data_IF_763996401823
#
_entry.id   IF_763996401823
#
_cell.length_a   1.000
_cell.length_b   1.000
_cell.length_c   1.000
_cell.angle_alpha   90.00
_cell.angle_beta   90.00
_cell.angle_gamma   90.00
#
_symmetry.space_group_name_H-M   'P 1'
#
loop_
_entity.id
_entity.type
_entity.pdbx_description
1 polymer ?
#
# COMPACT_ATOMS: atom_id res chain seq x y z
N UNK A 1 -1.68 -18.29 -28.71
CA UNK A 1 -2.34 -17.33 -29.30
C UNK A 1 -3.13 -16.07 -28.55
N UNK A 2 -2.61 -15.21 -28.06
CA UNK A 2 -3.26 -14.42 -26.45
C UNK A 2 -3.70 -13.21 -27.65
N UNK A 3 -5.63 -13.41 -27.47
CA UNK A 3 -6.00 -12.63 -27.93
C UNK A 3 -6.01 -11.15 -27.28
N UNK A 4 -5.38 -9.97 -27.46
CA UNK A 4 -5.73 -8.59 -27.80
C UNK A 4 -7.12 -8.10 -27.16
N UNK A 5 -7.46 -8.27 -25.94
CA UNK A 5 -8.65 -7.42 -25.75
C UNK A 5 -8.02 -5.96 -25.85
N UNK A 6 -9.03 -5.31 -26.83
CA UNK A 6 -8.93 -3.57 -26.90
C UNK A 6 -10.14 -3.07 -26.02
N UNK A 7 -9.82 -2.73 -24.90
CA UNK A 7 -10.75 -2.24 -23.89
C UNK A 7 -11.23 -0.88 -24.45
N UNK A 8 -12.51 -0.56 -24.90
CA UNK A 8 -12.38 1.12 -25.18
C UNK A 8 -13.55 1.64 -24.17
N UNK A 9 -12.87 1.62 -22.72
CA UNK A 9 -12.92 2.25 -21.83
C UNK A 9 -12.89 3.88 -22.54
N UNK A 10 -14.36 4.62 -22.18
CA UNK A 10 -13.96 5.97 -22.43
C UNK A 10 -13.11 6.85 -20.94
N UNK A 11 -12.79 6.35 -20.00
CA UNK A 11 -12.22 6.74 -18.43
C UNK A 11 -11.21 7.48 -18.97
N UNK A 12 -10.06 6.64 -19.99
CA UNK A 12 -8.90 7.35 -19.80
C UNK A 12 -8.03 8.64 -20.84
N UNK A 13 -9.37 9.41 -20.97
CA UNK A 13 -9.24 10.84 -21.32
C UNK A 13 -8.11 11.80 -20.83
N UNK A 14 -7.65 11.82 -19.44
CA UNK A 14 -7.15 12.59 -18.79
C UNK A 14 -5.55 12.73 -19.32
N UNK A 15 -5.20 13.92 -19.31
CA UNK A 15 -3.96 14.12 -19.98
C UNK A 15 -2.93 14.31 -18.82
N UNK A 16 -3.05 13.46 -18.13
CA UNK A 16 -2.21 13.59 -17.13
C UNK A 16 -0.93 12.70 -17.15
N UNK A 17 -0.10 12.86 -17.52
CA UNK A 17 1.43 11.97 -18.00
C UNK A 17 2.68 11.49 -16.95
N UNK A 18 1.58 11.55 -15.26
CA UNK A 18 2.11 11.07 -14.31
C UNK A 18 1.63 9.72 -14.18
N UNK A 19 0.00 9.55 -14.75
CA UNK A 19 -0.59 8.43 -14.18
C UNK A 19 -1.04 7.69 -15.53
N UNK A 20 0.16 7.53 -16.65
CA UNK A 20 -0.48 7.05 -17.77
C UNK A 20 0.49 5.38 -18.12
N UNK A 21 0.32 4.50 -18.02
CA UNK A 21 0.91 3.09 -18.69
C UNK A 21 2.00 4.01 -19.01
N UNK A 22 2.94 2.96 -19.27
CA UNK A 22 4.24 3.40 -20.02
C UNK A 22 3.93 2.26 -21.68
N UNK A 23 4.36 2.42 -22.63
CA UNK A 23 3.81 1.95 -23.85
C UNK A 23 3.97 0.76 -23.79
N UNK A 24 5.30 0.00 -23.15
CA UNK A 24 5.37 -1.43 -23.12
C UNK A 24 4.67 -1.76 -21.93
N UNK A 25 3.41 -1.59 -20.76
CA UNK A 25 3.14 -2.19 -20.21
C UNK A 25 2.12 -3.81 -20.47
N UNK A 26 2.27 -4.61 -19.35
CA UNK A 26 2.12 -5.64 -19.32
C UNK A 26 0.69 -5.87 -18.11
N UNK A 27 -0.14 -6.50 -18.43
CA UNK A 27 -1.63 -6.66 -17.62
C UNK A 27 -0.94 -7.91 -16.32
N UNK A 28 -1.22 -7.68 -15.62
CA UNK A 28 -0.79 -8.74 -14.35
C UNK A 28 -2.22 -8.39 -13.83
N UNK A 29 -2.72 -10.30 -13.37
CA UNK A 29 -3.62 -10.31 -12.45
C UNK A 29 -3.51 -9.68 -11.38
N UNK A 30 -4.58 -8.94 -10.46
CA UNK A 30 -3.86 -8.03 -8.99
C UNK A 30 -3.39 -9.05 -7.93
N UNK A 31 -4.78 -10.09 -7.90
CA UNK A 31 -3.76 -11.50 -7.25
C UNK A 31 -2.68 -11.50 -7.32
N UNK A 32 -2.07 -11.70 -8.03
CA UNK A 32 -0.48 -12.24 -8.66
C UNK A 32 0.66 -11.26 -8.16
N UNK A 33 -0.01 -9.49 -8.68
CA UNK A 33 0.52 -8.22 -7.83
C UNK A 33 0.87 -8.06 -6.65
N UNK A 34 -0.67 -8.82 -6.40
CA UNK A 34 -0.30 -9.07 -4.49
C UNK A 34 0.25 -9.53 -3.63
N UNK A 35 0.30 -11.20 -4.49
CA UNK A 35 1.08 -11.81 -3.56
C UNK A 35 2.88 -11.65 -3.72
N UNK A 36 3.52 -11.11 -5.05
CA UNK A 36 4.55 -10.64 -5.44
C UNK A 36 4.58 -9.51 -4.01
N UNK A 37 3.75 -8.87 -3.78
CA UNK A 37 4.02 -7.47 -3.72
C UNK A 37 4.62 -7.84 -2.05
N UNK A 38 3.81 -8.56 -1.40
CA UNK A 38 3.52 -9.24 -0.17
C UNK A 38 4.66 -10.45 0.27
N UNK A 39 4.84 -10.97 -0.36
CA UNK A 39 6.27 -12.01 -0.59
C UNK A 39 8.25 -11.21 -0.64
N UNK A 40 7.63 -10.14 -1.22
CA UNK A 40 9.15 -9.44 -1.56
C UNK A 40 8.94 -8.54 0.10
N UNK A 41 8.29 -8.18 0.09
CA UNK A 41 7.89 -7.55 1.62
C UNK A 41 8.21 -8.45 3.02
N UNK A 42 7.94 -9.44 2.91
CA UNK A 42 7.99 -10.85 4.20
C UNK A 42 9.37 -10.90 3.89
N UNK A 43 9.56 -10.93 2.68
CA UNK A 43 11.24 -11.32 2.69
C UNK A 43 12.42 -10.47 3.23
N UNK A 44 12.13 -9.05 3.27
CA UNK A 44 13.02 -8.27 3.79
C UNK A 44 12.73 -8.29 5.55
N UNK A 45 11.97 -9.26 6.15
CA UNK A 45 11.57 -9.09 7.63
C UNK A 45 10.56 -8.05 7.72
N UNK A 46 9.96 -7.33 6.88
CA UNK A 46 8.39 -7.12 7.60
C UNK A 46 7.19 -8.14 7.78
N UNK A 47 6.57 -7.75 8.54
CA UNK A 47 5.37 -9.03 9.51
C UNK A 47 4.43 -9.13 8.39
N UNK A 48 4.11 -10.52 8.40
CA UNK A 48 3.05 -11.17 7.11
C UNK A 48 2.26 -10.18 7.42
N UNK A 49 1.08 -9.98 8.64
CA UNK A 49 0.11 -8.87 8.10
C UNK A 49 0.39 -7.73 8.08
N UNK A 50 1.31 -6.89 7.98
CA UNK A 50 1.54 -5.83 7.11
C UNK A 50 1.70 -5.67 6.04
N UNK A 51 2.98 -6.89 5.59
CA UNK A 51 2.97 -7.24 4.60
C UNK A 51 1.81 -7.45 3.52
N UNK A 52 1.08 -8.08 3.75
CA UNK A 52 -0.36 -8.33 2.94
C UNK A 52 -1.20 -6.84 2.92
N UNK A 53 -1.36 -6.39 4.52
CA UNK A 53 -1.93 -4.75 4.35
C UNK A 53 -1.55 -3.93 3.27
N UNK A 54 -0.18 -3.77 3.49
CA UNK A 54 0.69 -2.44 2.30
C UNK A 54 0.41 -2.68 1.13
N UNK A 55 0.74 -4.51 0.05
CA UNK A 55 0.35 -4.89 -0.83
C UNK A 55 -0.89 -4.67 -1.35
N UNK A 56 -1.93 -4.98 -0.59
CA UNK A 56 -3.08 -4.61 -0.78
C UNK A 56 -3.41 -3.11 -0.85
N UNK A 57 -3.26 -2.11 -0.11
CA UNK A 57 -2.66 -0.78 -0.26
C UNK A 57 -2.58 -0.04 -1.85
N UNK A 58 -1.04 -0.84 -1.80
CA UNK A 58 -0.49 -0.63 -3.03
C UNK A 58 -1.10 -0.66 -4.44
N UNK A 59 -1.52 -1.92 -4.05
CA UNK A 59 -2.20 -2.53 -5.29
C UNK A 59 -3.73 -1.95 -5.95
N UNK A 60 -4.55 -1.34 -4.45
CA UNK A 60 -5.73 -0.92 -4.75
C UNK A 60 -5.33 0.94 -4.96
N UNK A 61 -4.01 0.97 -4.94
CA UNK A 61 -3.85 2.79 -5.26
C UNK A 61 -3.51 2.44 -7.00
N UNK A 62 -2.64 1.45 -7.37
CA UNK A 62 -2.69 1.15 -9.02
C UNK A 62 -4.28 0.85 -9.62
N UNK A 63 -5.33 0.03 -9.15
CA UNK A 63 -6.39 -0.09 -9.83
C UNK A 63 -7.47 1.48 -10.01
N UNK A 64 -6.51 2.65 -8.86
CA UNK A 64 -7.64 3.72 -8.51
C UNK A 64 -6.13 4.73 -10.32
N UNK A 65 -5.46 3.85 -10.37
CA UNK A 65 -4.55 4.68 -11.52
C UNK A 65 -3.70 5.77 -11.51
N UNK A 66 -3.53 5.28 -9.49
CA UNK A 66 -2.72 6.14 -8.55
C UNK A 66 -1.16 5.58 -8.77
N UNK A 67 -0.40 5.30 -10.00
CA UNK A 67 0.40 4.64 -9.85
C UNK A 67 1.56 4.95 -8.95
N UNK A 68 1.93 6.23 -8.71
CA UNK A 68 2.59 6.81 -7.91
C UNK A 68 2.75 6.05 -6.30
N UNK A 69 1.94 5.87 -5.90
CA UNK A 69 1.71 5.41 -4.56
C UNK A 69 1.15 4.33 -4.78
N UNK A 70 1.30 3.45 -6.03
CA UNK A 70 1.34 1.74 -6.06
C UNK A 70 2.32 0.66 -6.04
N UNK A 71 2.33 -0.24 -6.69
CA UNK A 71 3.04 -1.37 -6.07
C UNK A 71 4.44 -1.19 -6.97
N UNK A 72 4.79 -0.01 -7.51
CA UNK A 72 5.91 0.36 -8.00
C UNK A 72 7.16 1.23 -6.71
N UNK A 73 6.56 1.00 -5.61
CA UNK A 73 7.06 1.46 -4.77
C UNK A 73 7.62 0.69 -3.68
N UNK A 74 7.67 -0.86 -4.11
CA UNK A 74 7.89 -1.92 -3.11
C UNK A 74 9.28 -1.75 -3.17
N UNK A 75 10.13 -1.82 -4.35
CA UNK A 75 11.59 -1.72 -3.99
C UNK A 75 11.74 -0.76 -3.27
N UNK A 76 11.46 0.67 -3.32
CA UNK A 76 11.97 1.44 -2.35
C UNK A 76 11.65 1.02 -1.28
N UNK A 77 10.60 0.45 -0.37
CA UNK A 77 10.25 0.02 0.98
C UNK A 77 11.13 -1.11 1.46
N UNK A 78 11.53 -2.18 0.78
CA UNK A 78 12.22 -3.46 0.48
C UNK A 78 13.58 -2.59 1.29
N UNK A 79 14.21 -1.42 0.45
CA UNK A 79 15.38 -1.18 0.54
C UNK A 79 15.68 -0.27 2.24
N UNK A 80 14.61 0.14 2.41
CA UNK A 80 14.43 1.15 3.65
C UNK A 80 14.37 0.04 4.62
N UNK A 81 13.58 -1.12 4.64
CA UNK A 81 13.34 -2.28 5.74
C UNK A 81 14.91 -2.61 5.72
N UNK A 82 15.94 -3.09 5.06
CA UNK A 82 16.98 -3.90 4.73
C UNK A 82 18.25 -2.72 5.29
N UNK A 83 17.99 -1.50 5.20
CA UNK A 83 19.02 -0.57 5.50
C UNK A 83 19.13 -0.32 7.22
N UNK A 84 17.69 -0.56 7.52
CA UNK A 84 17.44 -0.14 9.03
C UNK A 84 16.51 0.95 9.01
N UNK A 85 16.61 1.56 7.86
CA UNK A 85 15.54 2.95 7.67
C UNK A 85 14.05 3.16 8.16
N UNK A 86 13.67 1.93 8.27
CA UNK A 86 12.06 1.24 9.23
C UNK A 86 12.47 0.19 10.07
N UNK A 87 11.56 -0.18 11.23
CA UNK A 87 11.43 -0.85 12.23
C UNK A 87 10.38 -2.11 11.04
N UNK A 88 10.91 -2.84 10.52
CA UNK A 88 10.16 -4.34 10.36
C UNK A 88 9.42 -4.88 10.96
N UNK A 89 9.27 -4.83 12.59
CA UNK A 89 8.29 -5.70 13.08
C UNK A 89 8.34 -4.35 14.50
N UNK A 90 7.04 -3.50 13.90
CA UNK A 90 6.97 -2.22 15.15
C UNK A 90 5.98 -3.03 16.14
N UNK A 91 5.74 -2.13 17.41
CA UNK A 91 4.79 -2.50 17.88
C UNK A 91 4.50 -1.02 18.14
N UNK A 92 2.87 -1.13 17.72
CA UNK A 92 2.07 0.08 17.54
C UNK A 92 1.23 -0.14 19.06
N UNK A 93 1.69 1.24 19.70
CA UNK A 93 0.94 1.82 20.70
C UNK A 93 0.11 2.90 20.75
N UNK A 94 -1.09 2.65 21.12
CA UNK A 94 -1.89 3.89 21.84
C UNK A 94 -1.12 4.99 23.01
N UNK A 95 -0.88 5.88 22.43
CA UNK A 95 -0.23 6.66 23.53
C UNK A 95 -1.56 7.13 24.30
N UNK A 96 -2.07 7.84 23.54
CA UNK A 96 -3.26 8.63 24.32
C UNK A 96 -4.20 8.49 23.42
N UNK A 97 -5.88 8.28 24.45
CA UNK A 97 -6.77 8.10 24.04
C UNK A 97 -8.03 8.96 24.58
N UNK A 98 -7.71 10.06 23.76
CA UNK A 98 -10.10 10.98 24.20
C UNK A 98 -11.27 10.35 23.41
N UNK A 99 -11.99 11.35 23.62
CA UNK A 99 -13.78 11.13 23.05
C UNK A 99 -13.15 11.26 21.43
N UNK A 100 -12.19 12.27 21.04
CA UNK A 100 -12.25 12.94 19.88
C UNK A 100 -11.32 12.91 19.19
N UNK A 101 -9.83 12.06 19.76
CA UNK A 101 -8.48 12.43 19.19
C UNK A 101 -8.01 10.39 19.74
N UNK A 102 -6.90 10.73 19.29
CA UNK A 102 -6.17 9.67 19.21
C UNK A 102 -4.63 9.68 19.33
N UNK A 103 -3.58 9.52 20.20
CA UNK A 103 -2.15 9.31 19.53
C UNK A 103 -2.19 8.03 19.59
N UNK A 104 -1.15 7.80 18.20
CA UNK A 104 -0.52 6.20 18.31
C UNK A 104 1.03 6.08 17.44
N UNK A 105 1.77 5.28 18.24
CA UNK A 105 3.05 5.42 18.51
C UNK A 105 3.39 4.43 17.42
N UNK A 106 3.93 4.36 16.16
CA UNK A 106 4.30 3.66 14.93
C UNK A 106 5.37 2.85 15.33
N UNK A 107 6.42 3.13 16.14
CA UNK A 107 7.66 2.83 16.60
C UNK A 107 8.49 2.32 15.62
N UNK A 108 8.90 3.26 14.59
CA UNK A 108 9.54 3.12 13.42
C UNK A 108 9.33 2.74 12.62
N UNK A 109 8.31 1.89 12.42
CA UNK A 109 7.44 1.32 11.34
C UNK A 109 7.30 2.24 10.17
N UNK A 110 6.74 1.31 8.78
CA UNK A 110 5.96 1.77 8.12
C UNK A 110 4.63 2.96 8.39
N UNK A 111 4.38 4.06 7.79
CA UNK A 111 3.29 4.33 8.02
C UNK A 111 2.13 4.37 7.95
N UNK A 112 1.93 2.93 6.99
CA UNK A 112 0.36 2.07 6.80
C UNK A 112 0.04 1.82 7.71
N UNK A 113 0.55 0.97 8.77
CA UNK A 113 0.25 0.31 9.93
C UNK A 113 -0.30 0.99 10.77
N UNK A 114 0.15 1.71 11.32
CA UNK A 114 -0.57 2.84 12.65
C UNK A 114 -1.15 3.88 12.17
N UNK A 115 -1.26 4.26 10.83
CA UNK A 115 -2.61 4.76 10.45
C UNK A 115 -3.64 4.06 9.83
N UNK A 116 -3.54 3.07 9.52
CA UNK A 116 -4.64 2.29 9.45
C UNK A 116 -5.31 1.90 10.81
N UNK A 117 -4.42 1.69 11.97
CA UNK A 117 -4.93 1.42 13.14
C UNK A 117 -5.40 2.48 13.39
N UNK A 118 -5.43 3.84 13.46
CA UNK A 118 -5.63 5.17 13.98
C UNK A 118 -7.08 5.58 13.31
N UNK A 119 -6.97 4.72 12.10
CA UNK A 119 -8.09 5.04 10.80
C UNK A 119 -9.48 4.64 11.39
N UNK A 120 -9.39 3.26 12.28
CA UNK A 120 -10.36 1.81 12.43
C UNK A 120 -10.96 2.77 13.89
N UNK A 121 -9.70 3.19 14.92
CA UNK A 121 -10.19 4.31 16.47
C UNK A 121 -11.01 5.37 15.94
N UNK A 122 -10.54 6.22 14.75
CA UNK A 122 -11.62 7.38 14.81
C UNK A 122 -12.53 7.24 14.00
N UNK A 123 -12.50 6.16 13.06
CA UNK A 123 -14.35 5.43 12.33
C UNK A 123 -15.10 4.68 14.29
N UNK A 124 -14.47 4.11 15.08
CA UNK A 124 -15.13 3.53 16.11
C UNK A 124 -15.63 5.40 16.52
N UNK A 125 -15.24 6.26 16.89
CA UNK A 125 -15.00 7.36 17.75
C UNK A 125 -16.32 7.70 17.36
N UNK A 126 -16.35 7.88 16.11
CA UNK A 126 -17.30 8.56 14.82
C UNK A 126 -18.83 8.07 14.65
N UNK A 127 -18.74 7.01 15.75
CA UNK A 127 -20.17 6.10 15.71
C UNK A 127 -21.01 6.81 16.53
N UNK A 128 -19.90 7.18 17.83
CA UNK A 128 -20.63 7.16 19.45
C UNK A 128 -21.13 8.50 19.40
#
# INVERSE_FOLDING_TARGET
>A
MLSRCRSSAPYFKRKNALNRPPVDSTFVPVAQLRSIAADCLKAVGLLPNHADQLAKLLSDSDLRGVRSHGTRAVPGYCQRLQDGGNNPKPNLQVLQDTPTTVLVDGDGGLGYAPMMQATEIAIAKAKE
#
